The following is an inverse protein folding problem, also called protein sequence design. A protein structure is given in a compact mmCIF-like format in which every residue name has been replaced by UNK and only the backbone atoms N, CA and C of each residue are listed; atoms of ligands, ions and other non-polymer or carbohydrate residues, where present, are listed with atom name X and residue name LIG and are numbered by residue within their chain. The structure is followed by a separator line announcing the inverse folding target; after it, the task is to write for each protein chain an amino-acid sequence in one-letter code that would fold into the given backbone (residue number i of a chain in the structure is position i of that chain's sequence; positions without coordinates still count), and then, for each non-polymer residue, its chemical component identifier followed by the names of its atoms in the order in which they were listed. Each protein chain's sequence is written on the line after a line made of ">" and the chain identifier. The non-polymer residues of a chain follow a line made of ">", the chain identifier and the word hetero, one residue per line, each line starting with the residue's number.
data_IF_149855957468
#
_entry.id   IF_149855957468
#
_cell.length_a   1.000
_cell.length_b   1.000
_cell.length_c   1.000
_cell.angle_alpha   90.00
_cell.angle_beta   90.00
_cell.angle_gamma   90.00
#
_symmetry.space_group_name_H-M   'P 1'
#
loop_
_entity.id
_entity.type
_entity.pdbx_description
1 polymer ?
#
# COMPACT_ATOMS: atom_id res chain seq x y z
N UNK A 1 -6.22 72.13 -46.44
CA UNK A 1 -7.27 73.73 -46.68
C UNK A 1 -6.84 74.15 -47.93
N UNK A 2 -6.72 73.51 -48.95
CA UNK A 2 -7.36 72.39 -49.66
C UNK A 2 -8.53 72.57 -51.05
N UNK A 3 -9.47 73.31 -50.27
CA UNK A 3 -10.70 73.44 -51.07
C UNK A 3 -10.72 74.92 -51.42
N UNK A 4 -10.35 76.07 -50.70
CA UNK A 4 -10.50 77.76 -50.66
C UNK A 4 -9.49 77.98 -51.96
N UNK A 5 -8.60 77.72 -51.59
CA UNK A 5 -7.19 77.86 -52.68
C UNK A 5 -7.50 77.43 -54.01
N UNK A 6 -8.24 76.12 -54.43
CA UNK A 6 -8.54 75.32 -55.70
C UNK A 6 -9.66 76.25 -56.22
N UNK A 7 -10.65 76.51 -55.40
CA UNK A 7 -12.20 77.12 -55.93
C UNK A 7 -11.19 78.70 -56.71
N UNK A 8 -10.23 79.53 -55.95
CA UNK A 8 -10.00 80.68 -56.10
C UNK A 8 -9.23 80.65 -57.29
N UNK A 9 -8.40 79.91 -57.36
CA UNK A 9 -7.64 79.25 -58.87
C UNK A 9 -8.36 79.10 -60.23
N UNK A 10 -9.36 78.26 -59.70
CA UNK A 10 -10.16 77.99 -60.88
C UNK A 10 -11.19 79.29 -61.70
N UNK A 11 -11.67 80.01 -60.65
CA UNK A 11 -12.38 81.07 -60.50
C UNK A 11 -11.44 82.47 -61.94
N UNK A 12 -9.97 82.62 -61.04
CA UNK A 12 -9.05 83.61 -61.92
C UNK A 12 -8.82 82.83 -63.09
N UNK A 13 -8.68 81.80 -63.89
CA UNK A 13 -8.61 81.12 -64.56
C UNK A 13 -9.51 81.27 -65.99
N UNK A 14 -11.03 81.21 -65.23
CA UNK A 14 -11.77 81.14 -66.33
C UNK A 14 -12.31 82.84 -65.98
N UNK A 15 -11.85 83.65 -65.48
CA UNK A 15 -11.96 85.46 -66.04
C UNK A 15 -11.06 85.37 -66.73
N UNK A 16 -9.67 85.22 -66.56
CA UNK A 16 -9.34 85.14 -67.88
C UNK A 16 -9.21 84.69 -69.05
N UNK A 17 -9.69 83.26 -69.13
CA UNK A 17 -10.37 82.87 -70.42
C UNK A 17 -11.29 83.97 -71.32
N UNK A 18 -12.21 84.79 -70.70
CA UNK A 18 -13.49 85.48 -70.94
C UNK A 18 -13.06 86.65 -71.35
N UNK A 19 -11.72 87.52 -70.88
CA UNK A 19 -11.39 88.47 -71.54
C UNK A 19 -10.52 88.36 -72.49
N UNK A 20 -9.81 86.78 -73.17
CA UNK A 20 -9.18 86.54 -74.13
C UNK A 20 -10.43 86.32 -75.35
N UNK A 21 -11.38 85.58 -75.02
CA UNK A 21 -12.28 85.14 -76.20
C UNK A 21 -12.94 87.04 -76.26
N UNK A 22 -13.10 87.85 -75.71
CA UNK A 22 -13.79 89.16 -75.94
C UNK A 22 -12.98 89.89 -76.87
N UNK A 23 -11.26 89.94 -76.52
CA UNK A 23 -10.48 90.70 -77.35
C UNK A 23 -10.62 89.71 -78.89
N UNK A 24 -10.27 88.66 -78.52
CA UNK A 24 -10.29 87.78 -79.97
C UNK A 24 -11.54 88.21 -80.85
N UNK A 25 -12.66 88.68 -80.44
CA UNK A 25 -13.78 88.88 -81.48
C UNK A 25 -14.35 90.32 -81.87
N UNK A 26 -13.08 90.91 -81.01
CA UNK A 26 -13.39 92.06 -81.41
C UNK A 26 -11.70 92.70 -82.77
N UNK A 27 -11.09 91.97 -82.49
CA UNK A 27 -9.87 91.94 -83.71
C UNK A 27 -10.09 91.35 -84.85
N UNK A 28 -11.08 90.37 -84.47
CA UNK A 28 -11.72 89.49 -85.76
C UNK A 28 -12.98 90.43 -86.99
N UNK A 29 -13.30 91.63 -85.90
CA UNK A 29 -14.21 92.46 -87.01
C UNK A 29 -13.02 93.31 -87.63
N UNK A 30 -12.22 94.03 -87.10
CA UNK A 30 -11.74 95.35 -87.83
C UNK A 30 -10.98 94.66 -89.29
N UNK A 31 -10.39 93.03 -88.75
CA UNK A 31 -9.59 92.25 -89.77
C UNK A 31 -10.54 92.45 -90.89
N UNK A 32 -11.94 91.79 -91.06
CA UNK A 32 -12.85 91.99 -92.16
C UNK A 32 -13.30 93.37 -93.04
N UNK A 33 -13.33 94.54 -92.09
CA UNK A 33 -13.13 95.75 -93.01
C UNK A 33 -12.50 96.07 -93.77
N UNK A 34 -11.11 95.96 -93.56
CA UNK A 34 -9.91 95.89 -94.20
C UNK A 34 -9.66 95.10 -95.17
N UNK A 35 -10.53 93.89 -95.13
CA UNK A 35 -10.26 92.85 -96.40
C UNK A 35 -11.13 93.48 -97.61
N UNK A 36 -12.32 93.86 -97.04
CA UNK A 36 -13.27 94.44 -98.58
C UNK A 36 -13.04 95.38 -99.39
N UNK A 37 -12.27 96.63 -98.59
CA UNK A 37 -11.68 97.68 -99.32
C UNK A 37 -10.17 97.24 -100.13
N UNK A 38 -9.70 96.60 -99.56
CA UNK A 38 -8.36 95.67 -100.20
C UNK A 38 -9.23 94.60 -101.77
N UNK A 39 -10.09 94.41 -101.70
CA UNK A 39 -10.48 93.74 -102.71
C UNK A 39 -10.74 94.37 -103.87
N UNK A 40 -11.97 95.51 -103.84
CA UNK A 40 -12.07 96.70 -104.55
C UNK A 40 -10.97 97.52 -105.25
N UNK A 41 -10.23 97.75 -104.99
CA UNK A 41 -8.54 98.00 -105.42
C UNK A 41 -8.09 97.50 -106.06
N UNK A 42 -7.99 95.95 -105.60
CA UNK A 42 -7.80 94.64 -106.58
C UNK A 42 -8.21 94.76 -108.23
N UNK A 43 -9.70 94.87 -107.89
CA UNK A 43 -10.35 95.05 -109.29
C UNK A 43 -10.06 95.95 -109.83
N UNK A 44 -9.92 97.07 -109.69
CA UNK A 44 -9.72 98.17 -110.65
C UNK A 44 -7.99 97.76 -111.72
N UNK A 45 -7.30 97.56 -110.98
CA UNK A 45 -5.64 96.86 -110.98
C UNK A 45 -5.72 95.86 -111.92
N UNK A 46 -6.74 94.81 -111.89
CA UNK A 46 -6.71 94.25 -112.71
C UNK A 46 -6.99 94.16 -114.38
N UNK A 47 -8.60 95.58 -114.13
CA UNK A 47 -8.76 95.50 -115.82
C UNK A 47 -7.77 96.50 -116.43
N UNK A 48 -7.32 97.37 -116.09
CA UNK A 48 -6.10 98.51 -116.97
C UNK A 48 -4.90 97.06 -117.26
N UNK A 49 -4.60 95.94 -116.20
CA UNK A 49 -3.63 95.32 -116.77
C UNK A 49 -4.30 94.50 -117.65
N UNK A 50 -5.11 93.97 -117.75
CA UNK A 50 -5.88 93.44 -119.23
C UNK A 50 -5.84 93.58 -120.39
N UNK A 51 -6.19 95.82 -120.46
CA UNK A 51 -5.82 95.77 -121.45
C UNK A 51 -4.35 96.26 -122.07
N UNK A 52 -3.61 96.41 -121.42
CA UNK A 52 -2.25 96.79 -121.36
C UNK A 52 -1.57 95.28 -121.90
N UNK A 53 -1.84 93.96 -121.02
CA UNK A 53 -1.58 92.59 -121.50
C UNK A 53 -1.75 92.17 -122.80
N UNK A 54 -3.52 92.30 -123.48
CA UNK A 54 -3.93 92.46 -124.77
C UNK A 54 -2.99 93.09 -125.86
N UNK A 55 -2.79 94.28 -125.61
CA UNK A 55 -1.84 94.89 -126.66
C UNK A 55 -0.51 94.87 -126.58
N UNK A 56 0.35 94.38 -125.11
CA UNK A 56 1.49 93.56 -125.58
C UNK A 56 1.96 92.33 -126.03
N UNK A 57 0.59 91.54 -125.81
CA UNK A 57 0.54 90.33 -126.88
C UNK A 57 0.70 90.71 -128.51
N UNK A 58 -0.17 91.40 -128.96
CA UNK A 58 -0.16 91.48 -130.00
C UNK A 58 0.97 91.83 -130.91
N UNK A 59 1.90 92.89 -129.94
CA UNK A 59 2.85 93.50 -130.02
C UNK A 59 3.74 92.33 -130.25
N UNK A 60 4.42 91.67 -129.50
CA UNK A 60 5.11 90.90 -129.21
C UNK A 60 4.97 89.40 -130.20
N UNK A 61 3.77 89.10 -130.38
CA UNK A 61 3.72 88.03 -131.96
C UNK A 61 4.06 88.34 -132.93
N UNK A 62 3.49 89.95 -133.30
CA UNK A 62 4.16 90.92 -134.26
C UNK A 62 5.75 90.63 -134.56
N UNK A 63 6.32 91.47 -133.37
CA UNK A 63 7.52 91.43 -133.19
C UNK A 63 8.61 89.46 -133.72
N UNK A 64 8.16 88.50 -133.00
CA UNK A 64 8.44 87.23 -133.19
C UNK A 64 8.36 86.42 -134.52
N UNK A 65 7.50 86.70 -135.07
CA UNK A 65 6.40 86.04 -136.56
C UNK A 65 5.95 87.08 -137.40
N UNK A 66 6.28 88.71 -137.50
CA UNK A 66 6.26 89.66 -138.41
C UNK A 66 3.95 89.35 -138.79
N UNK A 67 4.31 89.25 -140.01
CA UNK A 67 2.65 89.25 -140.60
C UNK A 67 2.36 87.25 -140.87
N UNK A 68 3.10 86.52 -140.49
CA UNK A 68 2.96 85.19 -140.98
C UNK A 68 2.15 84.75 -139.97
N UNK A 69 1.68 84.72 -138.65
CA UNK A 69 0.37 84.55 -137.84
C UNK A 69 -0.60 85.17 -137.19
N UNK A 70 -1.61 85.19 -137.55
CA UNK A 70 -2.68 85.77 -135.94
C UNK A 70 -2.55 85.84 -134.69
N UNK A 71 -2.28 86.99 -134.33
CA UNK A 71 -1.94 87.05 -132.40
C UNK A 71 -3.36 86.08 -131.46
N UNK A 72 -4.47 85.99 -132.77
CA UNK A 72 -5.98 84.95 -132.25
C UNK A 72 -5.46 83.73 -132.37
N UNK A 73 -5.21 83.43 -133.83
CA UNK A 73 -4.56 82.02 -134.08
C UNK A 73 -3.42 81.47 -133.44
N UNK A 74 -2.78 81.89 -132.60
CA UNK A 74 -1.49 81.70 -132.13
C UNK A 74 -1.72 81.61 -130.45
N UNK A 75 -3.00 82.66 -129.92
CA UNK A 75 -3.74 82.34 -128.64
C UNK A 75 -4.45 80.79 -128.50
N UNK A 76 -5.26 80.77 -129.38
CA UNK A 76 -5.82 79.64 -129.56
C UNK A 76 -5.11 78.11 -130.13
N UNK A 77 -4.08 78.48 -130.39
CA UNK A 77 -2.75 77.29 -130.56
C UNK A 77 -1.89 76.92 -129.41
N UNK A 78 -1.85 77.75 -129.13
CA UNK A 78 -0.70 77.63 -127.55
C UNK A 78 -1.10 76.63 -126.36
N UNK A 79 -2.14 76.29 -126.16
CA UNK A 79 -3.10 74.86 -125.54
C UNK A 79 -2.02 73.74 -126.12
N UNK A 80 -2.42 73.71 -127.43
CA UNK A 80 -1.93 72.13 -128.19
C UNK A 80 -0.56 72.34 -128.19
N UNK A 81 0.53 73.46 -128.24
CA UNK A 81 1.66 73.36 -128.44
C UNK A 81 1.86 73.17 -126.59
N UNK A 82 1.63 73.62 -125.97
CA UNK A 82 1.59 73.27 -124.36
C UNK A 82 1.80 71.82 -124.46
N UNK A 83 0.21 71.13 -124.65
CA UNK A 83 0.09 69.51 -124.71
C UNK A 83 1.41 69.11 -125.38
N UNK A 84 1.67 69.20 -126.44
CA UNK A 84 2.73 68.44 -127.27
C UNK A 84 4.51 68.87 -126.57
N UNK A 85 4.21 69.77 -125.74
CA UNK A 85 5.68 69.91 -124.34
C UNK A 85 5.68 68.96 -123.78
N UNK A 86 4.55 68.84 -122.91
CA UNK A 86 3.97 67.90 -121.75
C UNK A 86 4.00 66.43 -122.01
N UNK A 87 3.54 66.31 -123.40
CA UNK A 87 3.81 64.84 -124.36
C UNK A 87 5.07 64.53 -124.55
N UNK A 88 6.09 65.67 -124.83
CA UNK A 88 7.78 65.00 -125.38
C UNK A 88 8.45 64.58 -123.86
N UNK A 89 8.19 65.84 -122.85
CA UNK A 89 8.35 65.62 -121.71
C UNK A 89 8.11 64.45 -121.13
N UNK A 90 6.86 63.62 -121.26
CA UNK A 90 6.60 62.14 -120.62
C UNK A 90 7.51 61.43 -121.60
N UNK A 91 7.62 61.61 -122.46
CA UNK A 91 8.27 60.33 -123.83
C UNK A 91 9.76 60.64 -123.43
N UNK A 92 10.39 61.49 -122.84
CA UNK A 92 12.02 61.07 -122.52
C UNK A 92 11.87 61.27 -121.19
N UNK A 93 11.11 61.42 -119.89
CA UNK A 93 11.30 60.59 -118.91
C UNK A 93 10.76 59.07 -119.06
N UNK A 94 10.08 58.56 -120.26
CA UNK A 94 9.86 56.87 -119.95
C UNK A 94 10.93 56.50 -120.46
N UNK A 95 11.49 57.01 -121.78
CA UNK A 95 12.95 56.68 -122.34
C UNK A 95 14.18 56.52 -121.69
N UNK A 96 14.48 57.62 -120.37
CA UNK A 96 15.22 57.65 -119.16
C UNK A 96 14.91 56.29 -118.70
N UNK A 97 13.74 55.96 -118.17
CA UNK A 97 13.30 54.95 -117.09
C UNK A 97 13.73 54.15 -117.68
N UNK A 98 12.85 53.78 -119.04
CA UNK A 98 14.02 51.92 -120.08
C UNK A 98 15.01 51.85 -120.05
N UNK A 99 16.12 52.94 -119.94
CA UNK A 99 17.32 52.74 -119.85
C UNK A 99 18.00 52.75 -118.86
N UNK A 100 16.96 52.77 -117.79
CA UNK A 100 17.75 53.01 -116.09
C UNK A 100 17.59 51.41 -116.48
N UNK A 101 16.13 50.70 -116.48
CA UNK A 101 15.84 49.59 -116.29
C UNK A 101 16.81 48.76 -117.03
N UNK A 102 17.05 48.81 -118.49
CA UNK A 102 17.47 47.68 -118.90
C UNK A 102 19.17 48.23 -118.36
N UNK A 103 19.71 49.12 -117.97
CA UNK A 103 20.90 49.24 -117.13
C UNK A 103 21.20 48.36 -116.39
N UNK A 104 20.00 48.22 -115.08
CA UNK A 104 19.89 47.71 -114.12
C UNK A 104 19.24 45.63 -114.25
N UNK A 105 19.17 45.53 -115.18
CA UNK A 105 18.47 44.07 -116.02
C UNK A 105 20.03 43.92 -116.19
N UNK A 106 20.96 44.50 -117.17
CA UNK A 106 22.44 44.21 -117.22
C UNK A 106 23.26 43.58 -116.15
N UNK A 107 23.36 45.00 -114.97
CA UNK A 107 24.35 44.71 -113.86
C UNK A 107 23.74 43.53 -113.34
N UNK A 108 22.43 43.37 -112.85
CA UNK A 108 21.61 42.35 -111.92
C UNK A 108 22.03 40.57 -112.94
N UNK A 109 22.06 40.95 -114.11
CA UNK A 109 22.69 39.49 -115.17
C UNK A 109 24.07 39.42 -114.63
N UNK A 110 24.81 40.69 -115.17
CA UNK A 110 26.55 40.21 -114.78
C UNK A 110 27.02 39.72 -113.20
N UNK A 111 26.07 40.39 -112.24
CA UNK A 111 26.47 40.33 -110.73
C UNK A 111 25.69 38.97 -110.18
N UNK A 112 24.70 38.08 -110.64
CA UNK A 112 24.46 36.71 -110.32
C UNK A 112 24.63 35.72 -111.46
N UNK A 113 25.15 36.24 -112.18
CA UNK A 113 25.72 35.27 -113.55
C UNK A 113 28.01 35.13 -112.77
N UNK A 114 28.00 36.12 -112.66
CA UNK A 114 29.78 36.09 -111.75
C UNK A 114 29.65 35.38 -110.63
N UNK A 115 28.84 35.52 -109.54
CA UNK A 115 28.03 34.81 -108.30
C UNK A 115 27.79 33.22 -108.85
N UNK A 116 27.21 32.99 -109.61
CA UNK A 116 26.60 31.75 -110.03
C UNK A 116 27.96 30.81 -110.54
N UNK A 117 28.96 31.44 -111.23
CA UNK A 117 29.70 30.90 -112.04
C UNK A 117 30.84 30.10 -110.49
N UNK A 118 30.94 31.19 -109.74
CA UNK A 118 31.57 30.50 -108.54
C UNK A 118 31.66 29.37 -107.75
N UNK A 119 29.82 29.42 -107.60
CA UNK A 119 28.97 27.85 -106.87
C UNK A 119 28.94 26.91 -108.09
N UNK A 120 29.33 27.03 -109.41
CA UNK A 120 28.93 26.10 -110.32
C UNK A 120 27.78 25.91 -111.02
N UNK A 121 26.33 26.99 -110.97
CA UNK A 121 25.68 27.17 -110.91
C UNK A 121 25.62 27.62 -112.86
N UNK A 122 25.58 26.89 -113.49
CA UNK A 122 25.17 26.86 -114.84
C UNK A 122 24.16 27.78 -115.18
N UNK A 123 24.50 28.51 -116.70
CA UNK A 123 23.91 29.80 -116.92
C UNK A 123 22.26 29.11 -117.66
N UNK A 124 21.73 29.88 -116.50
CA UNK A 124 20.18 29.67 -117.03
C UNK A 124 19.66 31.14 -116.71
N UNK A 125 18.00 31.14 -116.89
CA UNK A 125 17.86 33.07 -116.56
C UNK A 125 18.01 33.09 -115.14
N UNK A 126 18.48 34.74 -115.09
CA UNK A 126 19.28 35.29 -113.90
C UNK A 126 18.03 35.25 -112.37
N UNK A 127 16.89 35.21 -112.99
CA UNK A 127 15.94 34.85 -111.19
C UNK A 127 16.24 33.58 -111.05
N UNK A 128 16.27 32.86 -112.04
CA UNK A 128 16.78 31.05 -111.55
C UNK A 128 17.90 30.90 -110.94
N UNK A 129 18.92 31.83 -111.51
CA UNK A 129 20.37 31.82 -110.88
C UNK A 129 20.40 32.44 -109.06
N UNK A 130 20.02 33.68 -109.50
CA UNK A 130 19.52 34.06 -107.66
C UNK A 130 18.92 33.83 -106.92
N UNK A 131 17.85 33.05 -107.61
CA UNK A 131 17.09 31.93 -106.54
C UNK A 131 18.43 30.75 -105.53
N UNK A 132 18.45 30.00 -106.47
CA UNK A 132 19.66 29.04 -106.40
C UNK A 132 20.71 29.55 -105.54
N UNK A 133 21.56 30.53 -105.74
CA UNK A 133 22.54 31.33 -105.30
C UNK A 133 22.13 31.44 -103.42
N UNK A 134 20.27 32.21 -103.42
CA UNK A 134 19.84 32.23 -102.21
C UNK A 134 19.71 30.82 -101.49
N UNK A 135 19.19 29.60 -102.48
CA UNK A 135 18.81 28.36 -101.10
C UNK A 135 20.00 27.86 -100.60
N UNK A 136 21.53 28.07 -101.64
CA UNK A 136 22.59 27.57 -101.37
C UNK A 136 23.22 28.59 -100.09
N UNK A 137 23.10 29.92 -100.01
CA UNK A 137 23.63 30.46 -98.83
C UNK A 137 22.36 30.69 -97.12
N UNK A 138 20.98 30.30 -97.49
CA UNK A 138 19.99 29.71 -96.49
C UNK A 138 20.49 28.06 -95.91
N UNK A 139 21.05 27.64 -96.56
CA UNK A 139 21.38 26.11 -96.50
C UNK A 139 22.78 26.03 -95.62
N UNK A 140 24.03 26.65 -96.24
CA UNK A 140 25.15 26.84 -95.57
C UNK A 140 24.85 27.76 -93.83
N UNK A 141 24.24 28.83 -93.74
CA UNK A 141 23.78 29.61 -92.83
C UNK A 141 23.24 28.53 -91.58
N UNK A 142 22.22 27.68 -92.42
CA UNK A 142 21.77 26.56 -91.27
C UNK A 142 22.48 25.48 -91.02
N UNK A 143 23.61 24.72 -92.01
CA UNK A 143 24.66 23.96 -91.24
C UNK A 143 25.89 24.66 -90.61
N UNK A 144 26.05 26.01 -90.76
CA UNK A 144 26.73 27.08 -89.77
C UNK A 144 26.01 26.59 -88.49
N UNK A 145 25.15 27.20 -88.36
CA UNK A 145 23.52 26.97 -87.17
C UNK A 145 24.25 25.75 -86.46
N UNK A 146 23.83 24.57 -86.90
CA UNK A 146 23.69 23.15 -86.71
C UNK A 146 25.17 22.57 -86.12
N UNK A 147 25.98 23.22 -87.05
CA UNK A 147 27.75 22.66 -86.79
C UNK A 147 27.99 23.82 -85.25
N UNK A 148 27.42 24.82 -84.82
CA UNK A 148 27.82 25.38 -83.64
C UNK A 148 27.46 25.20 -82.60
N UNK A 149 25.65 24.69 -82.41
CA UNK A 149 24.65 23.98 -81.57
C UNK A 149 25.61 22.50 -81.48
N UNK A 150 25.93 22.05 -82.46
CA UNK A 150 26.83 20.54 -82.35
C UNK A 150 28.02 20.81 -81.29
N UNK A 151 28.54 21.69 -81.66
CA UNK A 151 29.99 21.63 -80.64
C UNK A 151 29.95 22.00 -79.72
N UNK A 152 29.06 23.54 -79.63
CA UNK A 152 28.88 23.33 -78.01
C UNK A 152 28.07 21.97 -77.05
N UNK A 153 27.02 20.97 -77.81
CA UNK A 153 26.60 19.74 -77.11
C UNK A 153 28.00 19.01 -77.17
N UNK A 154 28.89 19.19 -78.02
CA UNK A 154 30.08 18.14 -77.92
C UNK A 154 30.91 18.48 -76.51
N UNK A 155 31.12 20.03 -76.62
CA UNK A 155 32.33 20.21 -75.24
C UNK A 155 31.61 20.28 -74.15
N UNK A 156 30.07 20.19 -73.96
CA UNK A 156 29.48 20.07 -72.25
C UNK A 156 29.78 18.74 -72.41
N UNK A 157 29.16 17.91 -73.45
CA UNK A 157 29.59 16.28 -73.27
C UNK A 157 31.31 16.03 -72.63
N UNK A 158 31.82 16.15 -73.30
CA UNK A 158 33.50 15.83 -72.83
C UNK A 158 33.84 16.66 -71.54
N UNK A 159 32.97 18.00 -71.02
CA UNK A 159 33.24 18.40 -69.92
C UNK A 159 32.58 17.13 -68.95
N UNK A 160 31.60 17.25 -69.13
CA UNK A 160 31.07 15.96 -68.14
C UNK A 160 31.05 14.57 -68.13
N UNK A 161 31.72 13.79 -69.34
CA UNK A 161 32.51 12.93 -69.16
C UNK A 161 33.49 13.04 -68.15
N UNK A 162 34.55 13.89 -67.92
CA UNK A 162 35.87 14.62 -67.50
C UNK A 162 35.01 14.31 -66.02
N UNK A 163 34.22 15.12 -65.60
CA UNK A 163 33.48 15.45 -64.14
C UNK A 163 33.65 13.82 -63.78
N UNK A 164 32.10 13.28 -64.51
CA UNK A 164 31.92 11.87 -63.72
C UNK A 164 33.32 10.89 -63.73
N UNK A 165 34.07 10.71 -64.77
CA UNK A 165 35.39 10.08 -64.79
C UNK A 165 36.30 10.29 -63.29
N UNK A 166 36.21 11.71 -63.01
CA UNK A 166 37.01 11.99 -61.70
C UNK A 166 36.05 11.65 -60.17
N UNK A 167 34.82 12.00 -60.60
CA UNK A 167 34.24 10.83 -59.57
C UNK A 167 34.28 9.54 -59.30
N UNK A 168 34.09 8.75 -60.78
CA UNK A 168 34.57 7.25 -60.30
C UNK A 168 35.98 6.71 -59.82
N UNK A 169 36.83 7.91 -60.04
CA UNK A 169 38.17 7.49 -59.58
C UNK A 169 37.59 8.04 -58.27
N UNK A 170 37.21 9.21 -57.47
CA UNK A 170 37.38 9.64 -56.19
C UNK A 170 36.80 8.38 -55.17
N UNK A 171 35.47 7.64 -55.79
CA UNK A 171 34.62 6.39 -55.62
C UNK A 171 35.27 5.29 -55.39
N UNK A 172 36.37 4.65 -56.58
CA UNK A 172 37.14 3.62 -56.28
C UNK A 172 38.52 4.28 -54.97
N UNK A 173 38.79 5.52 -54.98
CA UNK A 173 39.72 5.42 -54.00
C UNK A 173 38.95 5.47 -52.85
N UNK A 174 38.37 5.69 -52.51
CA UNK A 174 37.25 5.71 -51.43
C UNK A 174 36.93 4.19 -50.62
N UNK A 175 36.83 3.57 -52.17
CA UNK A 175 36.52 1.82 -51.61
C UNK A 175 37.74 1.40 -51.13
N UNK A 176 38.86 1.54 -52.00
CA UNK A 176 40.05 1.41 -51.66
C UNK A 176 40.18 1.34 -49.99
N UNK A 177 40.37 2.76 -49.71
CA UNK A 177 40.57 2.79 -48.27
C UNK A 177 40.04 2.54 -47.14
N UNK A 178 38.37 2.55 -47.49
CA UNK A 178 37.52 1.47 -46.74
C UNK A 178 37.88 -0.01 -46.77
N UNK A 179 38.33 -0.60 -47.71
CA UNK A 179 38.60 -1.92 -48.21
C UNK A 179 39.73 -1.92 -47.41
N UNK A 180 40.50 -1.56 -46.95
CA UNK A 180 42.15 -1.65 -46.52
C UNK A 180 41.89 -2.21 -44.93
N UNK A 181 40.71 -1.44 -44.55
CA UNK A 181 40.27 -1.95 -42.92
C UNK A 181 39.90 -3.39 -42.89
N UNK A 182 39.71 -4.20 -44.05
CA UNK A 182 39.28 -5.79 -44.12
C UNK A 182 40.64 -6.47 -44.31
N UNK A 183 40.70 -7.78 -43.80
CA UNK A 183 41.79 -8.85 -44.12
C UNK A 183 41.55 -8.68 -45.47
N UNK A 184 42.76 -8.97 -45.99
CA UNK A 184 43.34 -9.35 -47.68
C UNK A 184 42.65 -10.34 -48.27
N UNK A 185 41.59 -11.41 -47.05
CA UNK A 185 41.19 -12.92 -47.68
C UNK A 185 39.62 -12.34 -47.62
N UNK A 186 39.11 -11.59 -47.64
CA UNK A 186 37.62 -10.84 -47.72
C UNK A 186 37.56 -9.82 -49.20
N UNK A 187 36.95 -10.07 -49.63
CA UNK A 187 36.64 -9.38 -50.83
C UNK A 187 35.89 -8.06 -50.86
N UNK A 188 36.22 -7.16 -51.30
CA UNK A 188 35.71 -5.75 -50.75
C UNK A 188 35.77 -5.05 -52.29
N UNK A 189 35.53 -5.53 -53.14
CA UNK A 189 34.95 -5.34 -54.82
C UNK A 189 33.57 -4.91 -54.98
N UNK A 190 33.01 -5.45 -54.32
CA UNK A 190 30.97 -5.57 -54.21
C UNK A 190 30.68 -4.92 -53.19
N UNK A 191 29.40 -4.54 -53.07
CA UNK A 191 28.81 -4.37 -52.13
C UNK A 191 28.33 -5.49 -51.07
N UNK A 192 27.44 -6.36 -52.03
CA UNK A 192 27.23 -7.96 -51.50
C UNK A 192 28.57 -8.65 -50.48
N UNK A 193 29.88 -8.55 -50.71
CA UNK A 193 30.79 -9.27 -50.28
C UNK A 193 31.07 -8.39 -49.19
N UNK A 194 31.18 -6.33 -48.95
CA UNK A 194 31.35 -6.31 -48.14
C UNK A 194 30.11 -6.67 -46.62
N UNK A 195 28.77 -6.77 -47.93
CA UNK A 195 27.73 -7.00 -46.32
C UNK A 195 27.99 -8.48 -45.46
N UNK A 196 28.51 -9.25 -47.03
CA UNK A 196 28.31 -10.59 -45.73
C UNK A 196 29.64 -10.85 -45.34
N UNK A 197 31.06 -10.17 -45.02
CA UNK A 197 31.98 -10.06 -44.37
C UNK A 197 31.04 -9.12 -42.97
N UNK A 198 30.67 -8.18 -43.34
CA UNK A 198 30.29 -7.71 -42.02
C UNK A 198 29.76 -8.42 -41.20
N UNK A 199 28.47 -8.53 -42.27
CA UNK A 199 27.30 -9.71 -40.92
C UNK A 199 28.30 -10.66 -40.31
N UNK A 200 29.05 -11.47 -40.78
CA UNK A 200 30.49 -12.40 -39.97
C UNK A 200 31.10 -11.81 -39.11
N UNK A 201 31.12 -10.60 -39.41
CA UNK A 201 32.25 -10.11 -38.12
C UNK A 201 30.96 -9.58 -37.12
N UNK A 202 29.68 -9.14 -37.02
CA UNK A 202 28.59 -8.45 -35.91
C UNK A 202 28.30 -10.37 -35.59
N UNK A 203 28.21 -11.20 -36.19
CA UNK A 203 27.88 -12.53 -35.85
C UNK A 203 28.84 -12.89 -34.63
N UNK A 204 30.44 -12.93 -35.35
CA UNK A 204 31.53 -13.00 -34.09
C UNK A 204 31.47 -12.44 -32.93
N UNK A 205 31.09 -11.40 -33.28
CA UNK A 205 31.25 -10.20 -32.30
C UNK A 205 30.17 -10.81 -30.88
N UNK A 206 28.96 -10.72 -31.53
CA UNK A 206 27.65 -11.16 -30.60
C UNK A 206 28.25 -12.90 -29.96
N UNK A 207 28.42 -13.51 -30.61
CA UNK A 207 28.75 -14.78 -30.24
C UNK A 207 30.00 -14.72 -29.02
N UNK A 208 31.09 -13.66 -29.47
CA UNK A 208 31.91 -13.71 -28.60
C UNK A 208 31.51 -12.99 -26.84
N UNK A 209 30.32 -11.94 -27.45
CA UNK A 209 29.68 -11.36 -26.15
C UNK A 209 29.34 -12.62 -25.52
N UNK A 210 28.26 -13.41 -26.04
CA UNK A 210 27.60 -14.38 -25.54
C UNK A 210 28.70 -15.10 -24.80
N UNK A 211 29.69 -15.82 -25.72
CA UNK A 211 30.42 -16.28 -24.48
C UNK A 211 31.32 -15.99 -23.29
N UNK A 212 31.82 -14.68 -23.27
CA UNK A 212 32.02 -13.78 -22.20
C UNK A 212 31.00 -13.79 -21.36
N UNK A 213 29.85 -13.84 -21.13
CA UNK A 213 28.61 -13.75 -20.57
C UNK A 213 28.62 -15.00 -20.17
N UNK A 214 27.99 -16.17 -20.72
CA UNK A 214 28.21 -17.62 -20.06
C UNK A 214 29.65 -18.17 -19.34
N UNK A 215 30.68 -17.64 -19.74
CA UNK A 215 31.84 -17.60 -19.12
C UNK A 215 31.47 -17.35 -17.32
N UNK A 216 31.43 -15.81 -17.66
CA UNK A 216 30.44 -15.70 -16.38
C UNK A 216 29.78 -15.70 -15.74
N UNK A 217 28.65 -16.05 -15.63
CA UNK A 217 27.65 -16.72 -15.23
C UNK A 217 28.14 -18.08 -14.67
N UNK A 218 28.80 -18.83 -15.23
CA UNK A 218 29.72 -19.98 -15.09
C UNK A 218 30.44 -19.91 -13.95
N UNK A 219 31.47 -18.58 -13.77
CA UNK A 219 32.00 -18.92 -12.74
C UNK A 219 31.76 -18.03 -11.55
N UNK A 220 30.47 -17.25 -11.60
CA UNK A 220 30.00 -16.83 -10.72
C UNK A 220 29.24 -17.66 -9.72
N UNK A 221 28.39 -18.59 -10.49
CA UNK A 221 27.40 -19.62 -10.23
C UNK A 221 28.48 -20.75 -9.45
N UNK A 222 29.73 -21.02 -9.82
CA UNK A 222 30.79 -22.00 -9.04
C UNK A 222 31.43 -21.25 -8.66
N UNK A 223 31.52 -20.07 -7.91
CA UNK A 223 32.69 -19.12 -7.85
C UNK A 223 34.42 -19.23 -7.57
N UNK A 224 34.38 -19.02 -9.14
CA UNK A 224 35.75 -19.70 -9.41
C UNK A 224 36.35 -18.26 -10.01
N UNK A 225 37.97 -18.19 -10.75
CA UNK A 225 38.17 -17.39 -11.47
C UNK A 225 38.31 -16.94 -12.42
N UNK A 226 38.18 -18.38 -12.99
CA UNK A 226 38.58 -18.75 -14.15
C UNK A 226 38.09 -20.44 -15.11
N UNK A 227 37.55 -20.30 -16.21
CA UNK A 227 36.91 -21.25 -16.84
C UNK A 227 37.87 -22.57 -17.07
N UNK A 228 38.77 -22.74 -17.25
CA UNK A 228 39.52 -23.85 -16.76
C UNK A 228 39.11 -24.73 -15.68
N UNK A 229 39.62 -23.73 -14.36
CA UNK A 229 39.21 -24.47 -13.19
C UNK A 229 37.09 -25.16 -13.04
N UNK A 230 36.33 -24.70 -13.81
CA UNK A 230 35.33 -25.08 -13.94
C UNK A 230 34.86 -26.32 -15.05
N UNK A 231 36.07 -26.44 -15.99
CA UNK A 231 35.96 -27.42 -16.66
C UNK A 231 37.27 -28.74 -15.85
N UNK A 232 37.91 -28.41 -14.87
CA UNK A 232 38.28 -29.32 -14.19
C UNK A 232 37.73 -29.72 -12.96
N UNK A 233 36.40 -28.93 -12.44
CA UNK A 233 35.74 -29.16 -11.17
C UNK A 233 34.32 -30.25 -12.00
N UNK A 234 34.08 -29.73 -13.09
CA UNK A 234 33.26 -30.68 -13.55
C UNK A 234 33.69 -32.14 -14.60
N UNK A 235 34.84 -32.26 -14.42
CA UNK A 235 35.39 -32.78 -15.63
C UNK A 235 35.22 -34.51 -15.42
N UNK A 236 34.55 -35.26 -14.05
CA UNK A 236 33.91 -36.36 -13.71
C UNK A 236 32.63 -36.36 -13.57
N UNK A 237 31.92 -34.86 -13.68
CA UNK A 237 30.77 -35.14 -13.54
C UNK A 237 29.84 -34.82 -14.28
N UNK A 238 28.58 -35.32 -14.50
CA UNK A 238 27.62 -34.96 -15.08
C UNK A 238 26.30 -34.66 -15.04
N UNK A 239 25.44 -34.41 -15.86
CA UNK A 239 24.20 -33.54 -15.57
C UNK A 239 23.43 -35.05 -14.52
N UNK A 240 23.25 -36.08 -14.95
CA UNK A 240 22.52 -36.99 -14.19
C UNK A 240 23.16 -37.27 -12.94
N UNK A 241 24.84 -37.42 -12.82
CA UNK A 241 25.39 -37.24 -11.06
C UNK A 241 24.57 -36.30 -10.31
N UNK A 242 24.85 -35.11 -10.74
CA UNK A 242 24.65 -33.98 -10.06
C UNK A 242 23.18 -33.59 -9.77
N UNK A 243 22.28 -34.02 -10.49
CA UNK A 243 21.27 -34.30 -9.95
C UNK A 243 20.57 -35.29 -8.90
N UNK A 244 21.70 -36.34 -8.77
CA UNK A 244 21.54 -37.33 -8.06
C UNK A 244 21.68 -36.80 -6.38
N UNK A 245 23.60 -36.12 -6.71
CA UNK A 245 23.82 -35.60 -5.48
C UNK A 245 22.92 -34.43 -5.14
N UNK A 246 22.36 -33.51 -5.34
CA UNK A 246 21.26 -32.30 -5.44
C UNK A 246 19.63 -33.19 -4.73
N UNK A 247 19.47 -34.14 -5.38
CA UNK A 247 18.80 -34.58 -4.50
C UNK A 247 18.64 -35.23 -3.19
N UNK A 248 19.84 -36.15 -3.08
CA UNK A 248 20.69 -36.58 -1.46
C UNK A 248 20.48 -35.95 -0.85
N UNK A 249 21.10 -34.32 -1.50
CA UNK A 249 21.32 -33.23 -0.30
C UNK A 249 20.20 -32.77 0.39
N UNK A 250 18.98 -32.61 -1.04
CA UNK A 250 17.68 -32.52 -0.80
C UNK A 250 17.25 -33.52 0.67
N UNK A 251 17.06 -34.72 0.74
CA UNK A 251 16.64 -35.40 1.44
C UNK A 251 17.30 -35.43 2.90
N UNK A 252 19.19 -35.48 2.83
CA UNK A 252 19.50 -34.91 3.90
C UNK A 252 18.87 -33.64 4.48
N UNK A 253 19.12 -32.69 3.91
CA UNK A 253 18.32 -31.24 4.64
C UNK A 253 17.23 -31.47 5.47
N UNK A 254 16.44 -32.10 4.53
CA UNK A 254 14.77 -32.30 5.01
C UNK A 254 15.22 -33.52 6.17
N UNK A 255 15.17 -34.24 6.04
CA UNK A 255 15.92 -34.44 7.98
C UNK A 255 16.58 -34.10 8.76
N UNK A 256 17.42 -33.28 8.31
CA UNK A 256 18.13 -32.58 9.65
C UNK A 256 17.01 -31.13 9.95
N UNK A 257 16.40 -30.63 8.91
CA UNK A 257 15.43 -29.71 9.56
C UNK A 257 14.43 -30.57 10.42
N UNK A 258 13.78 -31.88 9.93
CA UNK A 258 12.64 -32.74 10.92
C UNK A 258 13.24 -33.11 12.26
N UNK A 259 14.93 -33.23 12.17
CA UNK A 259 15.47 -33.29 13.53
C UNK A 259 15.50 -32.08 14.33
N UNK A 260 15.71 -30.85 13.91
CA UNK A 260 15.72 -29.37 14.37
C UNK A 260 14.46 -29.09 14.65
N UNK A 261 13.80 -29.40 13.89
CA UNK A 261 11.82 -29.36 14.58
C UNK A 261 11.78 -29.83 15.70
N UNK A 262 11.78 -31.13 15.70
CA UNK A 262 11.54 -32.38 16.97
C UNK A 262 12.43 -31.71 18.17
N UNK A 263 13.68 -31.61 18.00
CA UNK A 263 14.90 -31.31 19.31
C UNK A 263 13.90 -30.22 19.45
N UNK A 264 14.00 -28.91 18.38
CA UNK A 264 13.18 -27.44 19.36
C UNK A 264 11.45 -27.68 19.78
N UNK A 265 11.32 -28.66 19.37
CA UNK A 265 9.83 -28.83 19.96
C UNK A 265 10.34 -30.09 21.89
N UNK A 266 10.99 -30.45 21.55
CA UNK A 266 11.57 -31.49 23.08
C UNK A 266 12.23 -30.11 23.58
N UNK A 267 12.63 -29.60 23.18
CA UNK A 267 13.49 -28.42 24.56
C UNK A 267 12.35 -27.67 24.60
N UNK A 268 11.49 -27.44 24.18
CA UNK A 268 10.03 -26.01 24.58
C UNK A 268 9.49 -26.61 25.66
N UNK A 269 9.05 -28.32 25.10
CA UNK A 269 8.61 -29.15 26.29
C UNK A 269 9.26 -28.96 27.71
N UNK A 270 11.01 -29.44 27.74
CA UNK A 270 11.67 -29.48 28.83
C UNK A 270 11.70 -28.11 29.61
N UNK A 271 11.36 -27.12 28.72
CA UNK A 271 11.80 -26.23 29.49
C UNK A 271 10.66 -25.25 30.29
N UNK A 272 9.53 -26.04 29.99
CA UNK A 272 7.75 -25.89 30.15
C UNK A 272 8.02 -26.57 31.46
N UNK A 273 8.29 -27.81 31.27
CA UNK A 273 8.40 -28.87 32.63
C UNK A 273 9.24 -28.76 33.54
N UNK A 274 10.17 -27.95 33.42
CA UNK A 274 11.59 -27.52 34.38
C UNK A 274 10.30 -26.02 34.57
N UNK A 275 10.31 -25.09 34.42
CA UNK A 275 9.27 -23.80 35.04
C UNK A 275 8.28 -24.25 35.67
N UNK A 276 7.25 -25.73 35.49
CA UNK A 276 5.86 -25.88 36.25
C UNK A 276 6.77 -26.28 37.68
N UNK A 277 8.09 -27.17 37.74
CA UNK A 277 9.01 -27.43 38.68
C UNK A 277 9.21 -26.79 39.74
N UNK A 278 9.87 -25.50 38.95
CA UNK A 278 10.81 -24.77 39.98
C UNK A 278 10.05 -23.08 40.48
N UNK A 279 8.57 -22.71 39.40
CA UNK A 279 8.01 -21.66 39.34
C UNK A 279 6.73 -21.17 40.11
N UNK A 280 6.09 -22.39 40.85
CA UNK A 280 4.93 -22.58 41.72
C UNK A 280 4.75 -21.80 42.98
N UNK A 281 3.66 -20.76 42.94
CA UNK A 281 3.60 -20.71 43.95
C UNK A 281 2.41 -21.61 44.80
N UNK A 282 2.15 -22.77 44.46
CA UNK A 282 1.78 -23.77 44.76
C UNK A 282 2.56 -24.73 45.50
N UNK A 283 4.39 -24.64 45.79
CA UNK A 283 5.02 -25.11 46.78
C UNK A 283 4.63 -24.52 47.68
N UNK A 284 4.89 -22.78 47.70
CA UNK A 284 5.12 -22.24 48.79
C UNK A 284 3.61 -22.38 49.56
N UNK A 285 2.37 -22.67 48.90
CA UNK A 285 1.05 -22.47 49.54
C UNK A 285 1.24 -24.02 50.01
N UNK A 286 1.80 -25.11 49.57
CA UNK A 286 1.85 -26.57 50.20
C UNK A 286 2.37 -26.30 51.43
N UNK A 287 3.41 -25.82 51.74
CA UNK A 287 4.85 -25.22 52.58
C UNK A 287 3.66 -24.86 54.06
N UNK A 288 3.54 -23.25 53.21
CA UNK A 288 2.30 -23.26 54.27
C UNK A 288 1.41 -23.89 55.13
N UNK A 289 0.58 -24.24 54.28
CA UNK A 289 -0.44 -25.42 54.44
C UNK A 289 0.15 -26.61 55.27
N UNK A 290 1.19 -27.13 55.27
CA UNK A 290 2.01 -28.42 56.23
C UNK A 290 2.01 -27.54 57.36
N UNK A 291 2.62 -26.01 57.38
CA UNK A 291 2.94 -25.47 59.02
C UNK A 291 2.17 -25.35 59.64
N UNK A 292 0.72 -24.84 58.97
CA UNK A 292 0.03 -23.99 59.90
C UNK A 292 -1.33 -25.56 60.45
N UNK A 293 -1.26 -26.79 59.24
CA UNK A 293 -1.73 -27.95 59.90
C UNK A 293 -0.76 -28.77 61.41
N UNK A 294 0.53 -28.46 61.26
CA UNK A 294 1.36 -28.92 62.29
C UNK A 294 1.05 -28.43 63.14
N UNK A 295 0.58 -26.74 63.42
CA UNK A 295 0.44 -25.74 64.88
C UNK A 295 -1.07 -26.45 65.09
N UNK A 296 -1.77 -26.36 64.05
CA UNK A 296 -3.50 -26.88 64.41
C UNK A 296 -3.32 -28.47 65.22
N UNK A 297 -2.60 -29.38 65.14
CA UNK A 297 -2.19 -30.76 65.26
C UNK A 297 -1.75 -30.46 67.03
N UNK A 298 -0.67 -29.33 67.16
CA UNK A 298 -0.09 -29.27 68.39
C UNK A 298 -0.90 -28.62 68.97
N UNK A 299 -1.74 -27.80 68.81
CA UNK A 299 -3.02 -27.34 69.60
C UNK A 299 -4.31 -28.32 70.09
N UNK A 300 -4.73 -28.89 69.39
CA UNK A 300 -5.27 -29.54 69.31
C UNK A 300 -5.48 -31.37 70.44
N UNK A 301 -3.71 -31.67 70.00
CA UNK A 301 -3.14 -32.36 71.46
C UNK A 301 -3.26 -31.99 72.87
N UNK A 302 -3.07 -30.45 72.70
CA UNK A 302 -2.57 -30.15 73.99
C UNK A 302 -3.93 -29.86 74.64
N UNK A 303 -4.97 -29.31 74.38
CA UNK A 303 -6.54 -29.23 74.58
C UNK A 303 -7.70 -30.57 74.75
N UNK A 304 -7.06 -31.64 74.51
CA UNK A 304 -7.30 -33.15 74.42
C UNK A 304 -6.55 -33.62 75.72
N UNK A 305 -5.20 -33.44 75.83
CA UNK A 305 -4.78 -33.86 76.97
C UNK A 305 -4.69 -32.94 78.64
N UNK A 306 -5.30 -31.99 78.17
CA UNK A 306 -6.05 -31.04 79.12
C UNK A 306 -7.23 -31.70 79.74
N UNK A 307 -8.22 -32.12 78.73
CA UNK A 307 -9.64 -32.66 79.04
C UNK A 307 -9.47 -33.90 79.94
N UNK A 308 -8.70 -34.67 79.12
CA UNK A 308 -8.77 -36.22 79.92
C UNK A 308 -8.41 -36.38 81.05
N UNK A 309 -6.80 -35.61 81.44
CA UNK A 309 -6.20 -35.27 82.60
C UNK A 309 -7.34 -34.93 83.44
N UNK A 310 -7.74 -33.97 83.33
CA UNK A 310 -9.19 -33.61 83.93
C UNK A 310 -9.90 -34.01 84.45
N UNK A 311 -10.33 -34.88 83.76
CA UNK A 311 -11.61 -35.93 83.05
C UNK A 311 -10.70 -37.24 84.84
N UNK A 312 -9.90 -37.73 84.45
CA UNK A 312 -9.28 -39.17 85.23
C UNK A 312 -8.88 -38.28 86.69
N UNK A 313 -8.51 -36.93 86.64
CA UNK A 313 -8.40 -36.30 87.97
C UNK A 313 -9.70 -36.25 88.89
N UNK A 314 -10.47 -35.86 88.51
CA UNK A 314 -12.08 -35.73 88.89
C UNK A 314 -12.59 -37.23 89.28
N UNK A 315 -12.58 -38.30 88.51
CA UNK A 315 -13.12 -39.59 88.72
C UNK A 315 -12.59 -40.34 90.21
N UNK A 316 -11.06 -40.25 89.94
CA UNK A 316 -10.46 -40.25 90.99
C UNK A 316 -10.64 -40.07 92.44
N UNK A 317 -10.80 -38.55 92.57
CA UNK A 317 -11.27 -37.78 93.41
C UNK A 317 -12.63 -38.08 93.94
N UNK A 318 -13.75 -38.86 93.10
CA UNK A 318 -14.92 -39.02 93.33
C UNK A 318 -14.94 -40.42 93.89
N UNK A 319 -14.00 -41.07 93.34
CA UNK A 319 -13.80 -42.60 93.80
C UNK A 319 -13.73 -42.47 95.68
N UNK A 320 -12.33 -41.95 95.57
CA UNK A 320 -11.38 -41.67 97.10
C UNK A 320 -12.48 -41.34 98.03
N UNK A 321 -13.70 -40.15 97.75
CA UNK A 321 -14.22 -39.86 98.57
C UNK A 321 -15.21 -40.44 98.68
N UNK A 322 -15.41 -41.60 98.11
CA UNK A 322 -16.96 -42.37 97.65
C UNK A 322 -15.95 -43.58 99.09
N UNK A 323 -14.87 -44.24 98.81
CA UNK A 323 -14.48 -45.22 99.64
C UNK A 323 -13.93 -44.94 100.96
N UNK A 324 -13.72 -43.41 101.33
CA UNK A 324 -13.88 -43.35 102.76
C UNK A 324 -14.73 -43.16 103.49
N UNK A 325 -15.80 -42.52 102.88
CA UNK A 325 -17.04 -42.08 103.68
C UNK A 325 -18.09 -43.00 104.21
N UNK A 326 -18.09 -44.50 102.77
CA UNK A 326 -18.63 -45.81 103.01
C UNK A 326 -18.16 -46.71 104.39
N UNK A 327 -16.26 -46.77 104.44
CA UNK A 327 -16.36 -47.40 105.47
C UNK A 327 -16.10 -46.82 107.25
N UNK A 328 -16.29 -45.90 106.90
CA UNK A 328 -17.14 -45.27 108.56
C UNK A 328 -18.26 -45.42 108.70
N UNK A 329 -19.16 -45.19 107.83
CA UNK A 329 -20.66 -45.43 108.04
C UNK A 329 -20.82 -46.36 107.97
N UNK A 330 -20.42 -47.87 107.58
CA UNK A 330 -20.27 -49.57 107.49
C UNK A 330 -20.54 -49.55 109.19
N UNK A 331 -18.85 -49.17 109.49
CA UNK A 331 -18.39 -49.42 110.86
C UNK A 331 -19.59 -49.27 112.04
N UNK A 332 -19.98 -48.01 111.68
CA UNK A 332 -20.86 -47.45 112.76
C UNK A 332 -22.41 -47.75 112.70
N UNK A 333 -22.77 -48.46 111.44
CA UNK A 333 -23.57 -49.60 111.19
C UNK A 333 -23.87 -50.32 112.07
N UNK A 334 -22.84 -51.25 111.72
CA UNK A 334 -22.08 -52.71 112.52
C UNK A 334 -22.67 -52.78 113.82
N UNK A 335 -22.10 -51.53 114.32
CA UNK A 335 -22.03 -51.53 115.73
C UNK A 335 -23.82 -51.29 116.28
N UNK A 336 -24.29 -50.15 115.30
CA UNK A 336 -25.84 -49.87 116.19
C UNK A 336 -26.13 -51.27 115.70
N UNK A 337 -26.35 -52.20 114.83
CA UNK A 337 -27.15 -52.97 114.29
C UNK A 337 -26.93 -54.48 115.39
N UNK A 338 -25.58 -54.37 115.86
CA UNK A 338 -24.89 -55.56 116.79
C UNK A 338 -25.61 -55.38 118.19
N UNK A 339 -25.85 -53.95 118.50
CA UNK A 339 -26.56 -53.48 120.05
C UNK A 339 -27.91 -53.88 119.48
N UNK A 340 -28.84 -53.47 118.57
CA UNK A 340 -30.26 -53.65 118.34
C UNK A 340 -30.47 -55.25 118.21
N UNK A 341 -29.76 -55.97 117.54
CA UNK A 341 -29.74 -57.57 117.72
C UNK A 341 -29.47 -58.11 119.02
N UNK A 342 -28.92 -57.77 120.30
CA UNK A 342 -28.17 -58.29 120.99
C UNK A 342 -26.68 -59.14 120.34
N UNK A 343 -26.26 -58.79 119.53
CA UNK A 343 -25.18 -59.89 119.10
C UNK A 343 -25.44 -60.67 118.29
N UNK A 344 -26.71 -60.77 117.97
CA UNK A 344 -27.09 -62.07 116.88
C UNK A 344 -26.64 -61.84 115.36
N UNK A 345 -26.09 -60.43 115.03
CA UNK A 345 -25.22 -60.00 113.72
C UNK A 345 -24.54 -58.56 114.06
N UNK A 346 -23.33 -59.36 113.77
CA UNK A 346 -22.08 -58.63 114.30
C UNK A 346 -21.33 -57.95 113.07
N UNK A 347 -21.59 -57.99 111.97
CA UNK A 347 -21.00 -57.68 111.08
C UNK A 347 -21.93 -57.62 109.53
N UNK A 348 -21.67 -56.19 108.45
CA UNK A 348 -21.55 -56.14 107.41
C UNK A 348 -21.26 -56.26 106.15
N UNK A 349 -21.54 -56.93 105.05
CA UNK A 349 -20.78 -57.16 104.06
C UNK A 349 -21.42 -56.36 102.83
N UNK A 350 -20.94 -56.31 101.95
CA UNK A 350 -21.36 -55.86 100.93
C UNK A 350 -20.91 -55.91 99.90
N UNK A 351 -21.25 -56.57 98.83
CA UNK A 351 -21.58 -57.44 97.43
C UNK A 351 -21.23 -57.00 96.27
N UNK A 352 -20.50 -56.82 95.56
CA UNK A 352 -20.62 -56.22 93.91
C UNK A 352 -21.57 -56.84 93.44
N UNK A 353 -23.53 -56.27 92.45
CA UNK A 353 -24.15 -56.76 91.71
C UNK A 353 -24.12 -55.88 90.96
N UNK A 354 -23.70 -56.29 89.42
CA UNK A 354 -23.57 -55.22 88.45
C UNK A 354 -23.27 -54.03 88.80
N UNK A 355 -23.93 -52.73 88.52
CA UNK A 355 -23.45 -51.76 88.42
C UNK A 355 -23.62 -50.99 90.35
N UNK A 356 -24.28 -52.07 91.06
CA UNK A 356 -24.85 -51.73 91.99
C UNK A 356 -24.35 -52.89 92.93
N UNK A 357 -24.35 -52.21 94.47
CA UNK A 357 -24.04 -53.19 95.70
C UNK A 357 -24.98 -53.78 96.26
N UNK A 358 -24.96 -54.80 96.83
CA UNK A 358 -26.25 -55.45 97.69
C UNK A 358 -25.12 -55.27 99.20
N UNK A 359 -25.99 -55.22 100.24
CA UNK A 359 -25.75 -55.35 101.54
C UNK A 359 -26.14 -56.76 102.72
N UNK A 360 -25.11 -57.33 102.83
CA UNK A 360 -25.54 -58.69 103.88
C UNK A 360 -25.26 -58.22 105.07
N UNK A 361 -25.93 -58.91 106.20
CA UNK A 361 -25.45 -58.67 107.28
C UNK A 361 -25.21 -60.46 107.47
N UNK A 362 -24.14 -60.51 108.89
CA UNK A 362 -23.36 -61.94 109.36
C UNK A 362 -23.98 -61.58 110.35
N UNK A 363 -24.55 -63.48 110.85
CA UNK A 363 -24.87 -63.65 111.96
C UNK A 363 -23.90 -63.96 113.41
N UNK A 364 -24.19 -64.17 113.81
CA UNK A 364 -23.13 -64.82 114.94
C UNK A 364 -22.16 -66.03 114.87
N UNK A 365 -23.09 -66.84 113.43
CA UNK A 365 -22.44 -67.95 113.78
C UNK A 365 -21.67 -68.13 112.36
N UNK A 366 -21.27 -66.48 111.69
CA UNK A 366 -21.03 -66.24 110.81
C UNK A 366 -21.47 -66.41 109.20
N UNK A 367 -22.49 -66.75 109.50
CA UNK A 367 -23.38 -67.12 108.25
C UNK A 367 -24.21 -65.73 107.50
N UNK A 368 -23.69 -65.34 106.52
CA UNK A 368 -24.14 -64.32 105.28
C UNK A 368 -25.17 -64.35 105.36
N UNK A 369 -26.59 -63.55 105.17
CA UNK A 369 -27.78 -63.31 105.07
C UNK A 369 -27.86 -61.97 104.44
N UNK A 370 -28.55 -62.30 102.93
CA UNK A 370 -29.47 -60.83 102.52
C UNK A 370 -30.75 -60.36 103.35
N UNK A 371 -30.17 -58.98 103.15
CA UNK A 371 -31.84 -58.56 103.70
C UNK A 371 -32.88 -59.22 103.31
N UNK A 372 -33.17 -59.67 102.21
CA UNK A 372 -34.56 -60.67 101.88
C UNK A 372 -35.46 -61.35 102.81
N UNK A 373 -33.93 -62.12 103.72
CA UNK A 373 -34.18 -63.35 104.19
C UNK A 373 -34.02 -62.64 105.21
N UNK A 374 -34.33 -61.57 105.92
CA UNK A 374 -34.17 -61.42 107.49
C UNK A 374 -35.82 -61.07 107.99
N UNK A 375 -36.14 -61.79 109.21
CA UNK A 375 -37.11 -60.98 109.91
C UNK A 375 -37.47 -60.08 109.60
N UNK A 376 -38.77 -59.41 109.65
CA UNK A 376 -39.34 -58.01 109.85
C UNK A 376 -39.04 -57.15 110.30
N UNK A 377 -38.98 -57.52 112.15
CA UNK A 377 -38.24 -56.61 112.83
C UNK A 377 -36.69 -56.54 112.48
N UNK A 378 -36.23 -57.74 112.45
CA UNK A 378 -34.88 -57.91 112.06
C UNK A 378 -34.17 -56.74 110.77
N UNK A 379 -35.07 -56.50 109.82
CA UNK A 379 -35.27 -55.45 108.92
C UNK A 379 -35.24 -54.35 109.47
N UNK A 380 -36.10 -53.92 109.96
CA UNK A 380 -36.54 -52.84 111.04
C UNK A 380 -35.07 -52.42 111.72
N UNK A 381 -34.95 -53.42 112.66
CA UNK A 381 -33.35 -53.14 113.29
C UNK A 381 -32.38 -52.70 112.03
N UNK A 382 -32.34 -53.00 111.36
CA UNK A 382 -31.18 -52.99 110.24
C UNK A 382 -31.49 -51.41 109.74
N UNK A 383 -32.47 -51.34 109.49
CA UNK A 383 -33.14 -49.62 108.75
C UNK A 383 -32.85 -48.79 109.85
N UNK A 384 -33.19 -48.84 111.14
CA UNK A 384 -33.14 -47.99 112.42
C UNK A 384 -31.49 -47.76 112.52
N UNK A 385 -30.76 -48.88 112.55
CA UNK A 385 -29.27 -48.96 112.94
C UNK A 385 -28.57 -48.28 111.16
N UNK A 386 -28.59 -47.86 110.55
CA UNK A 386 -28.51 -47.23 109.21
C UNK A 386 -28.12 -45.88 109.10
N UNK A 387 -30.07 -45.83 109.95
CA UNK A 387 -29.89 -43.95 110.04
C UNK A 387 -29.63 -43.78 111.10
N UNK A 388 -29.17 -44.57 112.33
CA UNK A 388 -28.64 -44.41 113.23
C UNK A 388 -26.78 -44.02 112.87
N UNK A 389 -26.28 -44.70 112.55
CA UNK A 389 -24.97 -44.11 111.54
C UNK A 389 -24.82 -42.94 110.96
N UNK A 390 -26.03 -43.01 110.39
CA UNK A 390 -25.53 -41.94 109.66
C UNK A 390 -25.81 -40.63 110.18
N UNK A 391 -27.05 -40.61 111.12
CA UNK A 391 -27.11 -39.49 112.24
C UNK A 391 -25.48 -39.31 112.91
N UNK A 392 -24.67 -40.38 113.75
CA UNK A 392 -23.21 -40.55 113.63
C UNK A 392 -22.64 -39.76 113.26
N UNK A 393 -22.20 -39.77 112.05
CA UNK A 393 -21.67 -39.29 110.61
C UNK A 393 -22.03 -37.37 111.15
N UNK A 394 -23.28 -37.24 110.84
CA UNK A 394 -23.92 -36.30 110.71
C UNK A 394 -23.25 -35.12 111.55
N UNK A 395 -23.41 -35.78 113.42
CA UNK A 395 -22.90 -35.11 114.36
C UNK A 395 -21.18 -35.27 114.10
N UNK A 396 -20.61 -36.00 114.03
CA UNK A 396 -18.98 -36.12 113.55
C UNK A 396 -19.10 -34.86 113.07
N UNK A 397 -19.77 -34.28 111.95
CA UNK A 397 -19.37 -33.19 110.98
C UNK A 397 -20.10 -31.93 111.38
N UNK A 398 -20.72 -31.78 112.64
CA UNK A 398 -20.82 -30.84 113.49
C UNK A 398 -22.67 -30.66 112.97
N UNK A 399 -23.47 -31.35 112.86
CA UNK A 399 -24.90 -31.02 112.49
C UNK A 399 -25.34 -31.94 113.12
N UNK A 400 -26.31 -31.33 113.93
CA UNK A 400 -26.85 -32.13 115.51
C UNK A 400 -28.68 -32.00 114.47
N UNK A 401 -29.15 -32.94 114.32
CA UNK A 401 -30.74 -32.08 114.35
C UNK A 401 -31.58 -33.40 115.35
N UNK A 402 -32.91 -32.93 115.40
CA UNK A 402 -33.69 -33.71 115.77
C UNK A 402 -34.27 -35.21 115.43
N UNK A 403 -33.78 -36.72 115.78
CA UNK A 403 -33.75 -37.87 115.45
C UNK A 403 -35.57 -38.59 115.69
N UNK A 404 -36.19 -38.15 114.92
CA UNK A 404 -37.29 -38.83 115.13
C UNK A 404 -37.39 -40.11 114.60
N UNK A 405 -37.86 -40.65 115.48
CA UNK A 405 -38.73 -42.32 115.21
C UNK A 405 -40.21 -42.44 115.56
N UNK A 406 -40.83 -42.83 114.97
CA UNK A 406 -42.42 -42.81 114.60
C UNK A 406 -42.75 -44.31 114.75
N UNK A 407 -43.05 -45.32 115.65
CA UNK A 407 -43.62 -46.51 116.03
C UNK A 407 -42.72 -47.64 115.55
N UNK A 408 -41.25 -47.25 115.13
CA UNK A 408 -40.42 -48.05 114.47
C UNK A 408 -40.11 -49.63 115.32
N UNK A 409 -40.48 -49.54 116.65
CA UNK A 409 -40.66 -50.71 117.27
C UNK A 409 -41.52 -51.56 117.74
N UNK A 410 -42.51 -51.27 116.68
CA UNK A 410 -44.30 -52.35 117.02
C UNK A 410 -43.57 -53.52 116.83
N UNK A 411 -42.61 -53.99 115.89
CA UNK A 411 -42.37 -55.16 115.29
C UNK A 411 -41.08 -55.78 116.41
N UNK A 412 -40.85 -55.24 117.13
CA UNK A 412 -39.74 -55.97 118.06
C UNK A 412 -40.21 -56.62 119.43
N UNK A 413 -39.68 -57.55 120.01
CA UNK A 413 -39.75 -58.14 121.04
C UNK A 413 -39.19 -57.45 122.77
N UNK A 414 -39.73 -57.67 123.51
CA UNK A 414 -39.23 -56.87 124.65
C UNK A 414 -37.82 -56.65 124.63
N UNK A 415 -36.62 -57.67 124.18
CA UNK A 415 -35.21 -57.44 124.31
C UNK A 415 -35.00 -56.78 123.16
N UNK A 416 -35.55 -57.09 122.19
CA UNK A 416 -35.18 -55.84 121.05
C UNK A 416 -35.63 -54.57 121.01
N UNK A 417 -36.67 -54.15 121.91
CA UNK A 417 -37.00 -52.82 122.39
C UNK A 417 -36.15 -52.51 123.34
N UNK A 418 -35.59 -53.31 124.25
CA UNK A 418 -34.78 -52.54 125.62
C UNK A 418 -33.55 -51.82 124.69
N UNK A 419 -32.89 -52.73 123.73
CA UNK A 419 -31.86 -52.49 122.92
C UNK A 419 -31.82 -51.10 121.69
N UNK A 420 -33.34 -51.03 121.61
CA UNK A 420 -33.53 -49.66 121.21
C UNK A 420 -33.65 -48.87 121.93
N UNK A 421 -34.44 -49.02 122.52
CA UNK A 421 -34.50 -47.46 124.05
C UNK A 421 -32.81 -47.07 124.08
N UNK A 422 -32.26 -48.57 124.60
CA UNK A 422 -30.56 -47.73 124.55
C UNK A 422 -29.95 -46.70 123.67
N UNK A 423 -30.50 -47.25 122.14
CA UNK A 423 -29.65 -46.77 121.20
C UNK A 423 -30.43 -45.43 121.02
N UNK A 424 -31.34 -44.79 121.19
CA UNK A 424 -32.27 -43.78 121.22
C UNK A 424 -32.14 -42.95 122.51
N UNK A 425 -31.57 -43.57 123.82
CA UNK A 425 -30.45 -42.99 124.64
C UNK A 425 -29.40 -42.02 124.76
N UNK A 426 -28.65 -43.44 123.64
CA UNK A 426 -27.16 -42.84 123.22
C UNK A 426 -27.61 -41.65 121.96
N UNK A 427 -28.11 -41.94 120.97
CA UNK A 427 -28.23 -40.20 119.70
C UNK A 427 -28.90 -39.44 121.18
N UNK A 428 -29.93 -39.74 121.89
CA UNK A 428 -30.32 -38.34 122.54
C UNK A 428 -29.07 -37.78 123.51
N UNK A 429 -27.96 -38.63 123.90
CA UNK A 429 -27.14 -37.78 124.43
C UNK A 429 -25.41 -37.15 123.38
N UNK A 430 -26.26 -37.39 122.36
CA UNK A 430 -25.57 -36.29 120.94
C UNK A 430 -26.28 -35.03 120.41
N UNK A 431 -27.38 -35.26 120.47
CA UNK A 431 -28.08 -34.44 120.59
C UNK A 431 -30.13 -34.61 120.69
N UNK A 432 -30.70 -34.82 120.16
CA UNK A 432 -32.27 -34.94 120.49
C UNK A 432 -33.10 -35.74 120.38
N UNK A 433 -33.36 -36.75 120.46
CA UNK A 433 -33.73 -38.08 120.13
C UNK A 433 -35.42 -38.69 120.77
N UNK A 434 -36.22 -38.00 119.62
CA UNK A 434 -37.45 -38.16 119.54
C UNK A 434 -38.15 -39.94 119.54
N UNK A 435 -39.52 -40.08 119.99
CA UNK A 435 -39.96 -41.82 119.35
C UNK A 435 -41.73 -41.13 119.67
N UNK A 436 -41.94 -41.52 118.87
CA UNK A 436 -43.71 -41.19 118.94
C UNK A 436 -43.99 -43.24 119.14
N UNK A 437 -45.12 -42.99 119.78
CA UNK A 437 -45.15 -44.75 119.90
C UNK A 437 -46.90 -44.54 120.76
N UNK A 438 -48.01 -45.41 120.57
CA UNK A 438 -48.77 -45.57 120.62
C UNK A 438 -48.86 -46.90 121.80
N UNK A 439 -47.87 -47.46 121.87
CA UNK A 439 -47.84 -48.89 122.46
C UNK A 439 -47.43 -48.04 124.06
N UNK A 440 -48.29 -48.27 125.15
CA UNK A 440 -48.15 -47.74 126.37
C UNK A 440 -46.60 -48.48 127.10
N UNK A 441 -46.78 -50.53 126.62
CA UNK A 441 -45.40 -51.32 126.88
C UNK A 441 -43.81 -50.42 126.34
N UNK A 442 -43.75 -49.59 125.64
CA UNK A 442 -42.50 -49.22 125.31
C UNK A 442 -41.99 -48.13 126.17
N UNK A 443 -42.80 -47.30 126.67
CA UNK A 443 -42.78 -46.46 127.51
C UNK A 443 -42.29 -46.69 128.97
N UNK A 444 -42.81 -47.70 129.14
CA UNK A 444 -42.43 -49.13 130.32
C UNK A 444 -41.08 -49.71 130.72
N UNK A 445 -40.90 -49.88 129.47
CA UNK A 445 -39.77 -50.47 128.72
C UNK A 445 -38.70 -49.29 128.61
N UNK A 446 -38.43 -48.10 128.37
CA UNK A 446 -37.76 -47.34 128.04
C UNK A 446 -37.45 -46.60 129.65
N UNK A 447 -38.75 -46.38 130.56
CA UNK A 447 -38.41 -45.70 131.73
C UNK A 447 -37.47 -46.67 132.90
N UNK A 448 -37.71 -48.21 131.88
CA UNK A 448 -36.57 -49.10 133.29
C UNK A 448 -35.49 -49.46 132.50
N UNK A 449 -35.16 -49.25 131.61
CA UNK A 449 -33.65 -49.29 131.19
C UNK A 449 -32.75 -47.95 130.61
N UNK A 450 -33.27 -47.12 130.55
CA UNK A 450 -32.59 -45.74 130.03
C UNK A 450 -31.82 -45.17 131.52
N UNK A 451 -30.76 -44.79 131.07
CA UNK A 451 -30.10 -43.96 132.57
C UNK A 451 -30.61 -42.87 132.91
N UNK A 452 -31.20 -42.28 131.65
CA UNK A 452 -31.65 -40.66 131.26
C UNK A 452 -33.45 -41.08 131.10
N UNK A 453 -33.83 -40.96 132.93
CA UNK A 453 -35.40 -40.67 132.45
C UNK A 453 -36.24 -40.12 131.35
N UNK A 454 -36.78 -41.13 130.34
CA UNK A 454 -37.34 -40.28 129.12
C UNK A 454 -38.17 -39.31 129.96
N UNK A 455 -38.58 -38.22 128.75
CA UNK A 455 -39.62 -37.65 128.98
C UNK A 455 -41.05 -37.72 128.18
N UNK A 456 -41.73 -38.05 129.34
CA UNK A 456 -43.33 -38.78 128.03
C UNK A 456 -44.33 -37.56 128.28
N UNK A 457 -44.49 -37.47 127.08
CA UNK A 457 -45.87 -36.44 126.27
C UNK A 457 -47.04 -36.95 126.34
N UNK A 458 -48.02 -37.41 126.94
CA UNK A 458 -49.25 -37.60 126.44
C UNK A 458 -49.74 -36.92 125.67
N UNK A 459 -50.60 -37.07 124.70
CA UNK A 459 -51.24 -36.36 123.70
C UNK A 459 -52.71 -36.68 123.61
#
# INVERSE_FOLDING_TARGET
>A
MDAALLAARRLAENERRHQEEVRAASDKTTALEEDLERRQGEQGVLEDTAERTAAAWSAKVHELFGEMLSPDQLAAGLGQLRELREHNEKRRQAERQVNTMKDDQRRFTEASGALGARFGIGESDPLDTFRRLRELAEQAQADKSQHEKLGTKLEDGEKRRTELEAKLEDIDRKVAELGAVFPETVDTSTIDALRVAVGKGLDIIAKRERVAELERQILDDLSLRKVEEARQLLADETATTLEAKAKSLDTDLNLAEERMSTATVARANAERDLGSVTGGAEIADLVERRATLQIQIEEAVLDYLELDFGLRLAEDAIRRYRDRHRSDMMASTERAFAELTNGAYQKLLTQPDGGAEILLAVDASGTAKQIGDMSKGTRFQLYLALRAAAYEQMVAQGVQLPFFCDDVFETFDEDRTRAACRLMERIGRSGQAIYLTHHRHVVEIAKEVCDVQPYVHEL
#
